data_IF_615995809889
#
_entry.id   IF_615995809889
#
_cell.length_a   1.000
_cell.length_b   1.000
_cell.length_c   1.000
_cell.angle_alpha   90.00
_cell.angle_beta   90.00
_cell.angle_gamma   90.00
#
_symmetry.space_group_name_H-M   'P 1'
#
loop_
_entity.id
_entity.type
_entity.pdbx_description
1 polymer ?
#
# COMPACT_ATOMS: atom_id res chain seq x y z
N UNK A 1 18.49 -15.00 -4.49
CA UNK A 1 18.17 -14.84 -4.39
C UNK A 1 17.11 -14.74 -4.97
N UNK A 2 16.67 -14.86 -4.92
CA UNK A 2 15.91 -14.93 -5.13
C UNK A 2 15.07 -14.04 -5.44
N UNK A 3 15.38 -14.46 -6.17
CA UNK A 3 13.71 -13.46 -5.74
C UNK A 3 12.59 -13.94 -6.12
N UNK A 4 11.75 -14.76 -4.68
CA UNK A 4 10.93 -14.37 -4.63
C UNK A 4 10.03 -13.12 -5.35
N UNK A 5 10.65 -12.34 -5.03
CA UNK A 5 9.70 -10.85 -5.07
C UNK A 5 9.86 -11.08 -7.18
N UNK A 6 10.40 -11.69 -7.56
CA UNK A 6 10.73 -11.80 -9.16
C UNK A 6 9.00 -11.94 -9.49
N UNK A 7 8.23 -13.02 -8.85
CA UNK A 7 6.82 -12.91 -9.18
C UNK A 7 5.47 -11.71 -8.40
N UNK A 8 6.04 -11.23 -7.84
CA UNK A 8 4.98 -10.41 -7.22
C UNK A 8 5.26 -8.98 -8.30
N UNK A 9 3.64 -8.57 -8.54
CA UNK A 9 3.94 -7.40 -9.09
C UNK A 9 4.32 -5.99 -8.30
N UNK A 10 4.56 -5.24 -9.28
CA UNK A 10 5.40 -3.87 -8.43
C UNK A 10 4.29 -2.91 -7.78
N UNK A 11 3.42 -3.10 -8.74
CA UNK A 11 2.55 -2.13 -8.24
C UNK A 11 1.01 -3.07 -7.85
N UNK A 12 -0.20 -2.33 -7.01
CA UNK A 12 -1.20 -2.81 -6.44
C UNK A 12 -1.79 -2.37 -6.48
N UNK A 13 -3.52 -3.28 -6.29
CA UNK A 13 -4.42 -2.22 -7.02
C UNK A 13 -5.18 -1.40 -5.22
N UNK A 14 -5.96 -1.01 -5.53
CA UNK A 14 -6.69 -0.29 -4.22
C UNK A 14 -7.07 -1.35 -3.43
N UNK A 15 -7.66 -2.49 -3.74
CA UNK A 15 -8.37 -3.38 -3.67
C UNK A 15 -7.01 -3.92 -2.75
N UNK A 16 -6.18 -4.26 -3.23
CA UNK A 16 -5.21 -5.30 -2.54
C UNK A 16 -4.15 -4.26 -1.59
N UNK A 17 -4.23 -3.08 -1.80
CA UNK A 17 -3.34 -2.31 -0.35
C UNK A 17 -4.40 -2.84 0.50
N UNK A 18 -6.02 -2.45 0.55
CA UNK A 18 -6.53 -2.44 1.41
C UNK A 18 -6.52 -4.23 2.23
N UNK A 19 -6.30 -5.37 1.29
CA UNK A 19 -6.10 -6.18 1.89
C UNK A 19 -4.93 -6.57 2.38
N UNK A 20 -3.47 -5.77 2.04
CA UNK A 20 -2.28 -5.96 2.98
C UNK A 20 -2.30 -4.91 3.95
N UNK A 21 -3.17 -3.58 4.11
CA UNK A 21 -3.45 -3.51 5.63
C UNK A 21 -4.36 -3.77 6.10
N UNK A 22 -5.21 -4.28 6.13
CA UNK A 22 -6.65 -4.74 6.91
C UNK A 22 -7.41 -3.47 6.70
N UNK A 23 -6.91 -2.90 6.04
CA UNK A 23 -8.22 -1.37 6.07
C UNK A 23 -9.23 -1.38 5.08
N UNK A 24 -10.38 -0.97 5.74
CA UNK A 24 -11.35 -0.40 4.57
C UNK A 24 -10.83 0.69 3.58
N UNK A 25 -11.94 0.40 2.39
CA UNK A 25 -11.45 1.20 1.35
C UNK A 25 -11.86 3.24 1.93
N UNK A 26 -12.41 3.39 2.67
CA UNK A 26 -13.13 4.34 3.45
C UNK A 26 -11.85 4.97 4.31
N UNK A 27 -11.70 3.83 5.16
CA UNK A 27 -10.43 3.96 6.04
C UNK A 27 -8.81 4.40 5.06
N UNK A 28 -8.68 3.53 4.10
CA UNK A 28 -7.49 4.00 3.57
C UNK A 28 -7.96 5.16 2.74
N UNK A 29 -8.65 5.26 2.24
CA UNK A 29 -9.33 6.63 1.90
C UNK A 29 -8.74 8.14 2.01
N UNK A 30 -9.08 7.93 3.30
CA UNK A 30 -9.06 8.87 4.54
C UNK A 30 -7.69 9.37 4.79
N UNK A 31 -6.64 7.81 5.14
CA UNK A 31 -5.13 7.87 5.17
C UNK A 31 -4.24 8.61 4.47
N UNK A 32 -4.88 8.08 3.01
CA UNK A 32 -4.60 9.17 1.26
C UNK A 32 -5.11 10.42 1.97
N UNK A 33 -6.03 11.11 2.14
CA UNK A 33 -6.34 12.52 1.93
C UNK A 33 -6.01 13.20 3.01
N UNK A 34 -5.32 12.44 4.42
CA UNK A 34 -4.58 12.98 5.21
C UNK A 34 -3.18 13.49 4.64
N UNK A 35 -2.77 12.36 4.11
CA UNK A 35 -1.07 12.51 3.75
C UNK A 35 -0.79 11.35 4.44
N UNK A 36 -1.27 10.44 5.28
CA UNK A 36 -0.52 9.29 6.27
C UNK A 36 -0.60 7.77 5.25
N UNK A 37 -0.52 7.78 3.89
CA UNK A 37 -0.19 6.76 3.24
C UNK A 37 0.64 6.86 2.00
N UNK A 38 1.09 5.75 1.59
CA UNK A 38 2.15 5.68 0.42
C UNK A 38 1.21 6.64 -0.50
N UNK A 39 1.88 7.04 -1.17
CA UNK A 39 1.44 8.22 -2.28
C UNK A 39 1.09 7.46 -3.94
N UNK A 40 -0.09 7.34 -4.21
CA UNK A 40 -0.81 6.46 -5.38
C UNK A 40 -0.08 6.93 -6.34
N UNK A 41 0.18 5.85 -7.56
CA UNK A 41 0.59 5.96 -8.82
C UNK A 41 -0.44 6.47 -9.28
N UNK A 42 -0.69 7.20 -10.50
CA UNK A 42 -1.33 7.74 -11.26
C UNK A 42 -1.53 6.87 -12.89
N UNK A 43 -2.16 5.74 -13.16
CA UNK A 43 -2.24 5.34 -14.63
C UNK A 43 -2.82 5.88 -15.91
N UNK A 44 -3.74 7.26 -15.40
CA UNK A 44 -4.71 7.56 -16.45
C UNK A 44 -5.71 7.02 -16.18
N UNK A 45 -6.61 7.81 -16.82
CA UNK A 45 -7.89 7.48 -16.94
C UNK A 45 -9.29 6.92 -15.69
N UNK A 46 -8.33 7.86 -14.47
CA UNK A 46 -8.85 7.96 -13.10
C UNK A 46 -8.58 6.39 -12.65
N UNK A 47 -7.56 6.06 -12.62
CA UNK A 47 -6.90 4.03 -12.29
C UNK A 47 -5.60 4.98 -11.62
N UNK A 48 -5.63 4.08 -10.01
CA UNK A 48 -4.43 4.64 -9.46
C UNK A 48 -4.33 3.13 -9.03
N UNK A 49 -2.62 2.87 -8.29
CA UNK A 49 -2.04 1.66 -8.14
C UNK A 49 -1.35 2.34 -6.60
N UNK A 50 -0.74 1.49 -6.14
CA UNK A 50 0.17 1.82 -5.13
C UNK A 50 1.71 0.77 -5.05
N UNK A 51 2.81 1.52 -5.04
CA UNK A 51 4.05 0.79 -4.84
C UNK A 51 3.90 -0.25 -4.28
N UNK A 52 3.87 -1.56 -4.21
CA UNK A 52 3.71 -2.82 -3.47
C UNK A 52 4.41 -2.64 -2.52
N UNK A 53 6.06 -2.65 -2.44
CA UNK A 53 7.24 -2.39 -1.56
C UNK A 53 6.60 -0.91 -0.73
N UNK A 54 6.11 0.14 -0.93
CA UNK A 54 5.50 1.03 -0.32
C UNK A 54 4.94 0.75 0.90
N UNK A 55 3.75 0.16 0.33
CA UNK A 55 2.82 -0.26 1.17
C UNK A 55 3.04 -1.66 2.18
N UNK A 56 3.66 -2.44 1.58
CA UNK A 56 4.58 -3.20 2.48
C UNK A 56 5.58 -2.35 3.90
N UNK A 57 6.37 -1.74 3.22
CA UNK A 57 7.19 -1.01 4.65
C UNK A 57 6.31 -0.05 5.56
N UNK A 58 5.17 0.66 5.02
CA UNK A 58 4.04 1.11 5.81
C UNK A 58 3.29 0.54 6.69
N UNK A 59 3.40 -0.96 6.66
CA UNK A 59 2.87 -1.85 7.07
C UNK A 59 3.54 -2.13 8.46
N UNK A 60 4.81 -2.24 7.92
CA UNK A 60 5.89 -3.17 8.69
C UNK A 60 6.05 -2.10 9.90
N UNK A 61 5.81 -0.57 9.23
CA UNK A 61 6.10 0.25 10.31
C UNK A 61 4.72 0.37 11.22
N UNK A 62 4.11 0.35 11.15
CA UNK A 62 2.64 0.18 11.45
C UNK A 62 3.51 -0.68 13.10
N UNK A 63 3.54 -2.35 12.48
CA UNK A 63 4.18 -3.15 13.12
C UNK A 63 5.16 -3.07 14.26
N UNK A 64 5.82 -2.25 13.86
CA UNK A 64 7.30 -1.92 14.46
C UNK A 64 6.65 -0.62 16.06
N UNK A 65 5.45 -0.06 15.34
CA UNK A 65 5.79 1.03 16.56
C UNK A 65 4.54 0.40 17.82
N UNK A 66 4.19 -0.56 17.43
CA UNK A 66 3.28 -1.27 18.69
C UNK A 66 4.34 -1.78 19.76
N UNK A 67 5.88 -1.89 19.18
CA UNK A 67 6.35 -2.59 20.05
C UNK A 67 7.05 -1.56 21.10
N UNK A 68 6.70 -0.13 20.83
CA UNK A 68 7.22 0.73 21.76
C UNK A 68 6.53 0.84 23.21
#
# INVERSE_FOLDING_TARGET
MQPVNDNLPMLISLNDACRLTSMSRTMLNRYRAEGRFPVAVELGDRRVAFVRSEVTAWVQSKIAARAA
#
